data_IF_856262349483
#
_entry.id   IF_856262349483
#
_cell.length_a   1.000
_cell.length_b   1.000
_cell.length_c   1.000
_cell.angle_alpha   90.00
_cell.angle_beta   90.00
_cell.angle_gamma   90.00
#
_symmetry.space_group_name_H-M   'P 1'
#
loop_
_entity.id
_entity.type
_entity.pdbx_description
1 polymer ?
#
# COMPACT_ATOMS: atom_id res chain seq x y z
N UNK A 1 56.21 34.49 -3.46
CA UNK A 1 54.90 33.57 -4.24
C UNK A 1 55.04 32.48 -3.27
N UNK A 2 55.85 32.24 -1.94
CA UNK A 2 55.75 31.09 -1.03
C UNK A 2 54.74 31.29 -0.22
N UNK A 3 54.44 32.59 0.12
CA UNK A 3 53.89 33.32 0.90
C UNK A 3 52.13 32.99 0.65
N UNK A 4 51.78 32.86 -0.15
CA UNK A 4 50.50 32.98 -0.90
C UNK A 4 49.75 31.35 -0.66
N UNK A 5 51.28 30.20 -1.21
CA UNK A 5 50.71 29.00 -1.49
C UNK A 5 50.48 28.24 0.44
N UNK A 6 50.69 28.94 1.44
CA UNK A 6 50.62 28.88 2.84
C UNK A 6 49.31 28.95 3.22
N UNK A 7 48.60 30.27 2.24
CA UNK A 7 47.46 30.75 2.79
C UNK A 7 46.22 30.18 2.15
N UNK A 8 46.24 29.28 0.96
CA UNK A 8 45.10 29.04 -0.17
C UNK A 8 45.03 27.44 0.52
N UNK A 9 46.40 26.66 1.17
CA UNK A 9 46.45 25.31 1.49
C UNK A 9 45.13 25.05 2.14
N UNK A 10 45.36 25.88 3.62
CA UNK A 10 44.37 25.55 4.77
C UNK A 10 42.88 25.96 3.89
N UNK A 11 42.31 27.13 3.39
CA UNK A 11 41.09 26.70 2.65
C UNK A 11 40.65 26.24 1.76
N UNK A 12 41.21 25.47 0.79
CA UNK A 12 40.69 24.20 0.18
C UNK A 12 40.58 22.80 0.72
N UNK A 13 41.54 22.72 2.02
CA UNK A 13 41.62 21.79 2.53
C UNK A 13 39.74 21.42 3.31
N UNK A 14 39.54 23.10 3.93
CA UNK A 14 38.37 23.08 4.67
C UNK A 14 37.26 22.73 3.66
N UNK A 15 37.40 23.43 2.34
CA UNK A 15 36.19 23.29 1.61
C UNK A 15 36.04 21.66 1.06
N UNK A 16 36.75 20.95 1.30
CA UNK A 16 36.73 19.53 0.59
C UNK A 16 36.12 19.09 2.07
N UNK A 17 36.18 19.23 2.83
CA UNK A 17 36.38 19.22 4.43
C UNK A 17 34.34 18.94 4.22
N UNK A 18 34.04 19.84 4.60
CA UNK A 18 32.54 20.63 4.52
C UNK A 18 32.11 19.62 2.90
N UNK A 19 32.33 19.81 2.22
CA UNK A 19 32.20 18.84 1.04
C UNK A 19 32.14 17.70 0.95
N UNK A 20 32.80 17.07 1.86
CA UNK A 20 32.52 15.45 2.68
C UNK A 20 31.78 15.21 3.67
N UNK A 21 31.13 16.39 4.83
CA UNK A 21 30.31 16.39 5.27
C UNK A 21 28.76 16.38 5.16
N UNK A 22 28.78 17.43 3.71
CA UNK A 22 27.36 17.78 2.95
C UNK A 22 27.67 15.81 2.47
N UNK A 23 28.06 15.27 1.63
CA UNK A 23 28.27 14.43 1.33
C UNK A 23 27.52 13.06 2.07
N UNK A 24 27.85 13.42 2.94
CA UNK A 24 27.73 12.45 4.80
C UNK A 24 26.23 12.40 5.06
N UNK A 25 25.79 13.82 4.74
CA UNK A 25 24.08 13.88 4.88
C UNK A 25 23.13 13.14 4.42
N UNK A 26 23.36 12.73 3.38
CA UNK A 26 22.29 11.58 3.16
C UNK A 26 22.45 10.35 3.56
N UNK A 27 22.08 9.71 5.21
CA UNK A 27 20.67 9.31 5.13
C UNK A 27 21.57 7.70 5.62
N UNK A 28 21.73 8.08 7.02
CA UNK A 28 21.40 6.93 8.03
C UNK A 28 20.02 6.49 8.40
N UNK A 29 19.41 6.67 7.07
CA UNK A 29 18.42 5.82 7.37
C UNK A 29 18.55 4.59 7.29
N UNK A 30 18.80 3.68 8.68
CA UNK A 30 17.72 2.56 8.92
C UNK A 30 16.93 2.14 7.64
N UNK A 31 17.21 1.40 7.06
CA UNK A 31 16.41 0.99 5.89
C UNK A 31 14.85 0.82 6.31
N UNK A 32 13.50 1.40 5.49
CA UNK A 32 12.26 1.49 6.45
C UNK A 32 12.16 -0.46 6.70
N UNK A 33 12.77 -1.02 6.17
CA UNK A 33 12.70 -2.99 6.10
C UNK A 33 13.45 -3.08 7.75
N UNK A 34 14.15 -2.41 7.90
CA UNK A 34 15.17 -2.37 9.30
C UNK A 34 14.44 -2.32 10.45
N UNK A 35 13.73 -1.00 9.92
CA UNK A 35 12.74 -0.26 11.47
C UNK A 35 11.43 -1.14 11.44
N UNK A 36 11.08 -2.15 10.08
CA UNK A 36 9.58 -2.54 10.40
C UNK A 36 9.80 -3.98 11.16
N UNK A 37 11.15 -4.57 10.69
CA UNK A 37 11.62 -5.70 11.57
C UNK A 37 11.54 -5.67 12.78
N UNK A 38 12.58 -4.61 13.44
CA UNK A 38 12.91 -4.44 14.91
C UNK A 38 10.92 -3.77 15.66
N UNK A 39 10.41 -3.24 14.64
CA UNK A 39 8.72 -3.36 15.41
C UNK A 39 8.31 -4.06 15.80
N UNK A 40 8.08 -5.33 14.80
CA UNK A 40 7.62 -6.38 14.47
C UNK A 40 8.30 -7.48 15.31
N UNK A 41 9.59 -7.60 15.82
CA UNK A 41 9.99 -8.39 16.44
C UNK A 41 9.41 -7.82 18.11
N UNK A 42 9.59 -6.22 18.34
CA UNK A 42 8.92 -5.77 19.53
C UNK A 42 7.67 -6.65 20.03
N UNK A 43 6.43 -5.75 19.19
CA UNK A 43 5.15 -6.64 18.69
C UNK A 43 5.24 -7.80 19.15
N UNK A 44 5.93 -8.80 18.06
CA UNK A 44 5.68 -9.92 18.87
C UNK A 44 5.99 -10.64 20.32
N UNK A 45 6.76 -10.11 20.68
CA UNK A 45 7.83 -10.58 22.15
C UNK A 45 6.33 -10.07 23.47
N UNK A 46 5.53 -8.55 23.19
CA UNK A 46 4.57 -8.22 24.09
C UNK A 46 3.64 -9.03 23.61
N UNK A 47 3.38 -9.86 22.68
CA UNK A 47 1.91 -10.89 22.72
C UNK A 47 2.48 -12.33 23.26
N UNK A 48 3.83 -12.35 23.35
CA UNK A 48 3.83 -13.88 24.07
C UNK A 48 3.84 -13.67 24.98
N UNK A 49 3.95 -12.53 26.24
CA UNK A 49 4.23 -12.08 27.79
C UNK A 49 2.65 -12.60 27.77
N UNK A 50 1.57 -12.37 27.13
CA UNK A 50 0.14 -11.97 27.54
C UNK A 50 -1.06 -13.48 27.05
N UNK A 51 -0.26 -14.69 26.90
CA UNK A 51 -0.80 -15.81 26.37
C UNK A 51 -0.58 -17.08 27.53
N UNK A 52 -1.23 -16.65 28.78
CA UNK A 52 -1.44 -17.44 29.64
C UNK A 52 -2.78 -17.50 30.59
N UNK A 53 -3.23 -16.76 29.68
CA UNK A 53 -4.94 -16.51 30.99
C UNK A 53 -5.68 -16.92 29.75
N UNK A 54 -6.53 -17.89 30.39
CA UNK A 54 -7.69 -18.36 29.47
C UNK A 54 -8.81 -17.71 29.24
N UNK A 55 -9.03 -17.57 28.04
CA UNK A 55 -10.65 -17.41 27.79
C UNK A 55 -11.20 -17.92 26.17
N UNK A 56 -11.94 -19.34 26.31
CA UNK A 56 -12.88 -20.25 25.50
C UNK A 56 -13.95 -18.72 25.22
N UNK A 57 -13.76 -18.26 24.62
CA UNK A 57 -15.01 -17.25 23.86
C UNK A 57 -14.84 -18.20 22.46
N UNK A 58 -15.82 -18.84 22.33
CA UNK A 58 -15.92 -18.98 20.98
C UNK A 58 -16.50 -17.63 19.91
N UNK A 59 -15.68 -17.33 19.41
CA UNK A 59 -15.29 -16.12 18.01
C UNK A 59 -16.23 -16.44 16.93
N UNK A 60 -17.13 -15.65 17.16
CA UNK A 60 -18.20 -15.90 16.16
C UNK A 60 -17.41 -15.51 15.20
N UNK A 61 -16.74 -16.27 14.34
CA UNK A 61 -15.95 -15.53 13.14
C UNK A 61 -17.42 -14.66 12.67
N UNK A 62 -16.98 -13.44 12.20
CA UNK A 62 -18.34 -12.88 11.50
C UNK A 62 -18.23 -12.91 10.00
N UNK A 63 -19.04 -13.84 9.27
CA UNK A 63 -18.74 -13.66 7.75
C UNK A 63 -18.24 -12.45 6.91
N UNK A 64 -17.22 -12.46 6.15
CA UNK A 64 -16.84 -11.02 5.96
C UNK A 64 -18.06 -10.61 4.80
N UNK A 65 -18.53 -8.98 4.66
CA UNK A 65 -19.60 -8.11 4.13
C UNK A 65 -18.56 -7.69 2.98
N UNK A 66 -19.17 -7.90 1.40
CA UNK A 66 -18.78 -6.97 0.38
C UNK A 66 -20.11 -5.92 0.00
N UNK A 67 -20.02 -5.15 -0.13
CA UNK A 67 -20.96 -4.32 -0.54
C UNK A 67 -20.83 -3.52 -1.95
N UNK A 68 -21.21 -3.21 -2.69
CA UNK A 68 -20.92 -2.46 -3.76
C UNK A 68 -21.96 -1.00 -3.96
N UNK A 69 -21.30 0.15 -3.79
CA UNK A 69 -21.54 1.35 -3.00
C UNK A 69 -22.37 1.77 -4.34
N UNK A 70 -21.48 2.30 -5.47
CA UNK A 70 -21.43 3.00 -6.77
C UNK A 70 -20.91 2.70 -8.07
N UNK A 71 -21.29 2.58 -9.19
CA UNK A 71 -20.47 2.48 -9.99
C UNK A 71 -20.78 3.80 -11.12
N UNK A 72 -20.35 4.59 -11.31
CA UNK A 72 -19.83 5.93 -12.12
C UNK A 72 -19.17 6.14 -13.44
N UNK A 73 -19.51 5.90 -14.67
CA UNK A 73 -18.35 6.14 -15.74
C UNK A 73 -17.73 5.01 -15.64
N UNK A 74 -16.35 5.11 -15.24
CA UNK A 74 -15.18 4.55 -15.31
C UNK A 74 -14.87 3.48 -13.95
N UNK A 75 -15.81 3.81 -13.15
CA UNK A 75 -14.88 3.83 -11.62
C UNK A 75 -16.27 2.73 -10.84
N UNK A 76 -16.03 2.09 -9.91
CA UNK A 76 -16.14 0.82 -8.90
C UNK A 76 -16.23 1.37 -7.96
N UNK A 77 -17.13 1.67 -6.91
CA UNK A 77 -16.29 1.53 -5.45
C UNK A 77 -17.34 0.71 -4.60
N UNK A 78 -16.40 -0.12 -3.77
CA UNK A 78 -17.09 -1.40 -2.77
C UNK A 78 -16.06 -1.36 -1.60
N UNK A 79 -17.51 -1.56 -0.77
CA UNK A 79 -16.83 -1.85 0.76
C UNK A 79 -16.83 -3.16 0.79
N UNK A 80 -15.29 -3.67 1.70
CA UNK A 80 -15.17 -4.39 2.05
C UNK A 80 -15.28 -4.58 3.79
N UNK A 81 -16.14 -5.17 4.35
CA UNK A 81 -16.13 -5.31 6.16
C UNK A 81 -16.26 -6.97 6.56
N UNK A 82 -16.11 -6.65 8.08
CA UNK A 82 -16.16 -7.64 9.08
C UNK A 82 -14.90 -8.93 8.86
N UNK A 83 -13.78 -8.24 8.03
CA UNK A 83 -13.05 -9.07 7.56
C UNK A 83 -11.65 -9.38 8.38
N UNK A 84 -10.93 -10.86 8.96
CA UNK A 84 -10.07 -11.06 9.12
C UNK A 84 -8.49 -10.91 8.32
N UNK A 85 -8.96 -10.53 6.80
CA UNK A 85 -8.06 -10.16 5.92
C UNK A 85 -8.44 -10.13 4.89
N UNK A 86 -8.16 -8.96 4.47
CA UNK A 86 -8.26 -8.77 2.72
C UNK A 86 -7.27 -9.39 1.77
N UNK A 87 -7.61 -10.45 1.00
CA UNK A 87 -6.80 -10.93 0.12
C UNK A 87 -7.44 -10.68 -1.50
N UNK A 88 -6.68 -9.39 -2.08
CA UNK A 88 -6.96 -8.94 -3.20
C UNK A 88 -6.47 -9.98 -4.46
N UNK A 89 -7.05 -10.46 -5.15
CA UNK A 89 -6.45 -11.62 -6.27
C UNK A 89 -6.78 -11.02 -7.87
N UNK A 90 -5.88 -10.57 -8.85
CA UNK A 90 -6.53 -10.03 -10.02
C UNK A 90 -5.48 -10.82 -10.82
N UNK A 91 -6.34 -11.51 -12.04
CA UNK A 91 -6.08 -12.30 -13.15
C UNK A 91 -6.04 -11.55 -14.49
N UNK A 92 -5.48 -11.83 -15.12
CA UNK A 92 -5.91 -11.66 -16.36
C UNK A 92 -5.98 -12.35 -17.69
N UNK A 93 -6.91 -12.61 -18.19
CA UNK A 93 -7.50 -13.03 -19.67
C UNK A 93 -7.19 -12.31 -20.62
N UNK A 94 -6.22 -11.45 -21.10
CA UNK A 94 -5.66 -10.89 -22.02
C UNK A 94 -4.67 -10.07 -21.49
N UNK A 95 -3.48 -8.92 -22.83
CA UNK A 95 -2.64 -7.84 -22.32
C UNK A 95 -3.57 -7.14 -21.43
N UNK A 96 -2.93 -6.69 -20.21
CA UNK A 96 -3.24 -5.99 -18.92
C UNK A 96 -2.18 -5.10 -18.48
N UNK A 97 -2.29 -3.59 -18.11
CA UNK A 97 -1.18 -3.27 -17.38
C UNK A 97 -2.34 -2.60 -16.33
N UNK A 98 -1.66 -2.25 -15.05
CA UNK A 98 -2.33 -2.23 -13.81
C UNK A 98 -1.39 -1.44 -12.76
N UNK A 99 -1.93 -0.83 -11.98
CA UNK A 99 -1.80 0.21 -10.73
C UNK A 99 -2.38 -0.25 -9.76
N UNK A 100 -1.95 -0.15 -8.59
CA UNK A 100 -2.41 -0.43 -7.34
C UNK A 100 -1.67 0.77 -6.16
N UNK A 101 -2.79 1.44 -5.91
CA UNK A 101 -2.79 2.92 -4.72
C UNK A 101 -2.99 2.50 -3.38
N UNK A 102 -2.53 3.00 -2.31
CA UNK A 102 -2.76 3.58 -1.06
C UNK A 102 -3.47 4.86 -1.24
N UNK A 103 -4.97 4.95 -1.13
CA UNK A 103 -5.90 6.11 -0.70
C UNK A 103 -5.33 7.35 -0.07
N UNK A 104 -5.09 6.64 1.10
CA UNK A 104 -4.77 7.37 2.15
C UNK A 104 -3.64 8.53 2.28
N UNK A 105 -2.47 7.60 1.54
CA UNK A 105 -1.19 8.30 1.31
C UNK A 105 -1.02 8.67 0.16
N UNK A 106 -1.63 8.22 -0.94
CA UNK A 106 -1.31 8.08 -2.34
C UNK A 106 -0.12 7.96 -2.96
N UNK A 107 0.56 6.72 -1.67
CA UNK A 107 1.59 6.20 -2.31
C UNK A 107 1.13 4.62 -2.96
N UNK A 108 1.91 4.35 -4.27
CA UNK A 108 1.88 3.27 -5.06
C UNK A 108 2.25 1.86 -4.13
N UNK A 109 1.68 1.10 -4.23
CA UNK A 109 1.62 -0.26 -3.75
C UNK A 109 2.50 -1.18 -4.75
N UNK A 110 1.90 -1.28 -5.85
CA UNK A 110 2.43 -2.23 -7.18
C UNK A 110 1.62 -1.43 -8.52
N UNK A 111 2.72 -2.25 -9.26
CA UNK A 111 2.39 -1.51 -10.87
C UNK A 111 2.72 -3.03 -11.37
N UNK A 112 2.37 -3.03 -12.93
CA UNK A 112 2.83 -3.93 -13.79
C UNK A 112 1.73 -3.62 -15.34
N UNK A 113 2.45 -4.43 -16.23
CA UNK A 113 1.86 -5.01 -17.54
C UNK A 113 1.97 -6.78 -17.52
N UNK A 114 1.11 -7.26 -17.93
CA UNK A 114 0.97 -8.28 -17.80
C UNK A 114 0.13 -8.90 -18.83
N UNK A 115 0.62 -10.31 -19.27
CA UNK A 115 -0.13 -11.28 -20.32
C UNK A 115 -1.01 -12.06 -20.15
N UNK A 116 -1.83 -12.61 -21.00
CA UNK A 116 -2.92 -13.59 -20.42
C UNK A 116 -2.78 -14.60 -19.88
N UNK A 117 -3.08 -15.03 -19.12
CA UNK A 117 -3.04 -16.07 -18.00
C UNK A 117 -1.96 -15.57 -16.68
N UNK A 118 -1.49 -14.52 -16.70
CA UNK A 118 -0.76 -13.73 -15.15
C UNK A 118 -1.64 -13.70 -14.34
N UNK A 119 -1.64 -14.03 -12.72
CA UNK A 119 -1.92 -13.67 -11.71
C UNK A 119 -1.31 -13.28 -10.70
N UNK A 120 -1.88 -12.85 -9.77
CA UNK A 120 -0.90 -11.95 -8.70
C UNK A 120 -1.85 -11.92 -7.83
N UNK A 121 -1.90 -12.26 -6.10
CA UNK A 121 -2.47 -12.11 -5.17
C UNK A 121 -1.55 -10.81 -3.89
N UNK A 122 -2.56 -9.98 -3.61
CA UNK A 122 -2.03 -9.27 -2.47
C UNK A 122 -2.86 -9.15 -0.86
N UNK A 123 -1.95 -9.05 0.10
CA UNK A 123 -2.44 -8.78 1.06
C UNK A 123 -2.62 -7.66 1.43
N UNK A 124 -4.22 -7.36 1.54
CA UNK A 124 -4.03 -5.69 1.70
C UNK A 124 -5.17 -5.67 3.04
N UNK A 125 -4.31 -6.32 4.05
CA UNK A 125 -4.83 -6.19 5.07
C UNK A 125 -5.07 -5.07 6.04
N UNK A 126 -3.57 -4.08 5.78
CA UNK A 126 -3.28 -3.31 6.64
C UNK A 126 -3.53 -1.87 5.84
N UNK A 127 -4.42 -2.18 4.98
CA UNK A 127 -4.80 -0.78 4.49
C UNK A 127 -6.45 -0.31 4.77
N UNK A 128 -6.42 0.54 4.97
CA UNK A 128 -7.86 1.72 4.84
C UNK A 128 -8.55 1.86 3.36
N UNK A 129 -8.29 1.88 2.77
CA UNK A 129 -8.72 2.12 1.11
C UNK A 129 -7.28 2.04 -0.17
N UNK A 130 -7.82 1.36 -0.91
CA UNK A 130 -7.25 1.21 -1.86
C UNK A 130 -7.50 1.35 -3.43
N UNK A 131 -6.64 1.82 -4.40
CA UNK A 131 -7.53 1.77 -5.62
C UNK A 131 -6.86 1.46 -6.64
N UNK A 132 -7.59 0.36 -7.26
CA UNK A 132 -6.79 -0.42 -8.63
C UNK A 132 -7.23 0.62 -9.81
N UNK A 133 -6.83 0.77 -10.49
CA UNK A 133 -6.00 1.47 -11.93
C UNK A 133 -5.81 0.05 -13.06
N UNK A 134 -6.86 0.33 -13.99
CA UNK A 134 -6.82 -0.84 -14.65
C UNK A 134 -6.73 -0.19 -16.09
N UNK A 135 -5.52 -0.83 -17.00
CA UNK A 135 -5.74 -0.20 -18.21
C UNK A 135 -6.75 -1.09 -19.26
N UNK A 136 -6.96 -2.31 -19.34
CA UNK A 136 -7.55 -3.19 -19.75
C UNK A 136 -9.13 -3.77 -19.00
N UNK A 137 -9.53 -3.16 -18.58
CA UNK A 137 -10.87 -3.48 -17.32
C UNK A 137 -11.44 -5.28 -17.87
N UNK A 138 -11.61 -5.04 -19.07
CA UNK A 138 -12.48 -6.37 -19.90
C UNK A 138 -11.80 -7.61 -19.53
N UNK A 139 -10.42 -7.51 -19.80
CA UNK A 139 -9.05 -8.56 -19.23
C UNK A 139 -8.81 -9.02 -18.15
N UNK A 140 -9.41 -7.95 -16.94
CA UNK A 140 -8.66 -8.44 -15.78
C UNK A 140 -10.35 -9.34 -14.71
N UNK A 141 -10.17 -10.15 -14.26
CA UNK A 141 -11.16 -10.63 -13.12
C UNK A 141 -10.36 -10.58 -11.81
N UNK A 142 -10.82 -9.53 -10.81
CA UNK A 142 -10.65 -9.41 -9.62
C UNK A 142 -11.39 -9.93 -8.60
N UNK A 143 -10.79 -10.55 -7.95
CA UNK A 143 -11.65 -11.21 -6.33
C UNK A 143 -10.84 -10.74 -5.48
N UNK A 144 -11.63 -10.49 -4.26
CA UNK A 144 -11.26 -10.40 -2.30
C UNK A 144 -12.19 -11.39 -1.82
N UNK A 145 -10.72 -12.36 -1.23
CA UNK A 145 -11.18 -13.57 -0.44
C UNK A 145 -12.04 -14.66 -1.21
N UNK A 146 -11.71 -14.85 -2.76
CA UNK A 146 -12.74 -15.81 -3.64
C UNK A 146 -13.45 -15.25 -3.94
N UNK A 147 -14.37 -13.97 -3.96
CA UNK A 147 -15.07 -13.55 -4.09
C UNK A 147 -15.12 -12.38 -5.11
N UNK A 148 -15.88 -12.54 -6.47
CA UNK A 148 -15.35 -11.80 -7.55
C UNK A 148 -16.25 -10.40 -7.13
N UNK A 149 -15.58 -9.46 -7.66
CA UNK A 149 -15.68 -8.09 -7.51
C UNK A 149 -15.83 -7.78 -9.13
N UNK A 150 -16.99 -7.10 -9.47
CA UNK A 150 -17.23 -6.97 -10.52
C UNK A 150 -16.65 -5.91 -11.47
N UNK A 151 -16.24 -5.72 -12.05
CA UNK A 151 -15.35 -4.62 -13.13
C UNK A 151 -15.91 -4.90 -14.09
N UNK A 152 -16.57 -4.90 -14.72
CA UNK A 152 -17.34 -4.85 -16.30
C UNK A 152 -17.62 -3.66 -16.87
N UNK A 153 -16.23 -3.08 -17.31
CA UNK A 153 -15.63 -1.58 -18.46
C UNK A 153 -15.25 -0.65 -17.26
N UNK A 154 -14.98 -0.87 -16.16
CA UNK A 154 -14.43 -0.27 -14.95
C UNK A 154 -12.95 0.00 -15.30
N UNK A 155 -12.22 0.74 -15.84
CA UNK A 155 -10.46 1.50 -15.29
C UNK A 155 -10.40 1.67 -13.65
N UNK A 156 -11.61 1.62 -13.31
CA UNK A 156 -10.78 2.15 -11.80
C UNK A 156 -11.61 1.33 -10.80
N UNK A 157 -11.21 0.85 -10.00
CA UNK A 157 -11.89 -0.17 -8.71
C UNK A 157 -11.29 0.61 -7.26
N UNK A 158 -12.37 0.91 -6.60
CA UNK A 158 -12.23 1.29 -5.26
C UNK A 158 -12.47 0.61 -4.26
N UNK A 159 -11.61 0.18 -3.33
CA UNK A 159 -12.04 -1.18 -2.73
C UNK A 159 -11.67 -0.07 -0.91
N UNK A 160 -13.22 -0.04 0.09
CA UNK A 160 -12.92 0.64 0.96
C UNK A 160 -12.93 -0.65 1.89
N UNK A 161 -11.89 -0.66 2.85
CA UNK A 161 -11.65 -1.66 4.38
C UNK A 161 -12.04 -1.36 5.42
N UNK A 162 -12.95 -1.72 6.18
CA UNK A 162 -13.43 -1.97 7.29
C UNK A 162 -15.33 -1.43 7.62
N UNK A 163 -15.22 -1.24 8.89
CA UNK A 163 -17.08 -0.78 9.29
C UNK A 163 -17.37 0.62 9.55
N UNK A 164 -16.60 1.38 8.52
CA UNK A 164 -17.08 2.74 8.67
C UNK A 164 -18.28 2.96 8.11
N UNK A 165 -19.04 3.86 8.66
CA UNK A 165 -20.60 4.10 7.54
C UNK A 165 -20.54 4.72 6.29
N UNK A 166 -20.27 4.19 5.55
CA UNK A 166 -19.95 5.06 4.28
C UNK A 166 -21.32 6.60 4.54
N UNK A 167 -20.99 7.50 5.26
CA UNK A 167 -21.59 8.51 4.81
C UNK A 167 -21.81 8.81 3.44
N UNK A 168 -22.88 8.31 3.12
CA UNK A 168 -23.56 8.88 1.26
C UNK A 168 -23.92 10.54 1.09
N UNK A 169 -23.77 11.28 1.92
CA UNK A 169 -23.52 12.24 2.17
C UNK A 169 -22.27 13.18 1.65
N UNK A 170 -21.87 13.53 0.41
CA UNK A 170 -21.08 14.92 0.30
C UNK A 170 -19.51 14.64 -0.16
N UNK A 171 -19.28 13.92 -1.23
CA UNK A 171 -18.52 12.93 -2.08
C UNK A 171 -18.72 14.69 -2.95
N UNK A 172 -18.20 15.78 -2.48
CA UNK A 172 -17.65 17.05 -3.46
C UNK A 172 -16.59 16.72 -4.49
N UNK A 173 -17.25 16.67 -5.95
CA UNK A 173 -16.61 16.92 -7.17
C UNK A 173 -15.17 17.89 -6.64
N UNK A 174 -13.91 16.79 -6.48
CA UNK A 174 -12.84 17.67 -6.42
C UNK A 174 -12.02 17.00 -7.87
N UNK A 175 -12.68 17.82 -8.40
CA UNK A 175 -11.64 18.13 -10.14
C UNK A 175 -10.49 18.63 -10.08
#
# INVERSE_FOLDING_TARGET
MWKLFKLVYPVAVIILFIGFIAGFKHEDTLTQEESREIDRLLKAKAVAEETDAADSGEDQATEPVLTALSTEKNTVRFSYSQFEKAVVTLQSDDELWFEIIDAATEEQIDEGLWSEGEQKEWDLTDYEEVYFQLGNPAAADLKINEEPLSNDEAGYVYIQFGDEEVDDGELAASH
#
